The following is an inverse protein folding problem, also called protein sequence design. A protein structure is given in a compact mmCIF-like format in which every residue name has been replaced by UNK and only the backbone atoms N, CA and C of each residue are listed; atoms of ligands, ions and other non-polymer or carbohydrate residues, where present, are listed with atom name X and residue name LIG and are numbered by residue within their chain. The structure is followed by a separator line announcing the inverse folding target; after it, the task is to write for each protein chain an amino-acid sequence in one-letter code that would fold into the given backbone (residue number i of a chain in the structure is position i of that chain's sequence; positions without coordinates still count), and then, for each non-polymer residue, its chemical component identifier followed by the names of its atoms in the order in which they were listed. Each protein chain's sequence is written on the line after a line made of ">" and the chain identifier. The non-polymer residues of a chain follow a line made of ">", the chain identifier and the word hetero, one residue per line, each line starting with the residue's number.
data_IF_252291462476
#
_entry.id   IF_252291462476
#
_cell.length_a   1.000
_cell.length_b   1.000
_cell.length_c   1.000
_cell.angle_alpha   90.00
_cell.angle_beta   90.00
_cell.angle_gamma   90.00
#
_symmetry.space_group_name_H-M   'P 1'
#
loop_
_entity.id
_entity.type
_entity.pdbx_description
1 polymer ?
#
# COMPACT_ATOMS: atom_id res chain seq x y z
N UNK A 1 5.25 18.22 27.22
CA UNK A 1 4.67 18.83 25.60
C UNK A 1 4.41 16.60 25.39
N UNK A 2 3.40 16.02 25.49
CA UNK A 2 2.70 15.28 24.86
C UNK A 2 3.51 14.87 23.72
N UNK A 3 4.46 14.11 23.47
CA UNK A 3 4.75 14.00 21.76
C UNK A 3 4.00 13.73 21.19
N UNK A 4 3.85 14.61 19.98
CA UNK A 4 2.73 14.07 19.02
C UNK A 4 3.31 12.72 18.59
N UNK A 5 2.17 11.86 18.90
CA UNK A 5 2.21 10.58 18.32
C UNK A 5 1.92 10.31 17.03
N UNK A 6 2.79 9.63 16.00
CA UNK A 6 2.49 9.80 14.97
C UNK A 6 1.38 8.58 14.44
N UNK A 7 0.09 9.17 13.66
CA UNK A 7 -1.18 8.36 13.30
C UNK A 7 -1.34 8.19 12.37
N UNK A 8 -1.43 6.38 11.89
CA UNK A 8 -2.02 5.81 10.12
C UNK A 8 -3.23 5.36 10.44
N UNK A 9 -3.72 5.80 9.55
CA UNK A 9 -4.99 5.49 8.77
C UNK A 9 -4.99 4.36 7.75
N UNK A 10 -4.73 3.20 7.95
CA UNK A 10 -5.09 2.02 6.53
C UNK A 10 -6.53 2.16 6.53
N UNK A 11 -6.96 2.03 5.37
CA UNK A 11 -8.20 1.00 4.55
C UNK A 11 -7.73 0.19 3.76
N UNK A 12 -8.55 -1.06 4.10
CA UNK A 12 -8.04 -2.26 3.44
C UNK A 12 -9.02 -2.24 2.30
N UNK A 13 -8.94 -3.10 1.36
CA UNK A 13 -9.43 -3.47 0.03
C UNK A 13 -10.57 -2.70 -0.60
N UNK A 14 -10.49 -1.84 -1.13
CA UNK A 14 -11.48 -1.36 -1.88
C UNK A 14 -12.10 -1.79 -2.75
N UNK A 15 -13.29 -2.53 -2.95
CA UNK A 15 -14.00 -3.13 -3.74
C UNK A 15 -15.05 -2.58 -4.96
N UNK A 16 -14.42 -2.52 -6.18
CA UNK A 16 -15.17 -1.68 -6.95
C UNK A 16 -15.74 -0.53 -6.78
N UNK A 17 -16.99 -0.17 -7.30
CA UNK A 17 -17.59 1.03 -7.24
C UNK A 17 -18.16 1.17 -5.87
N UNK A 18 -19.06 0.63 -4.94
CA UNK A 18 -19.36 0.35 -3.84
C UNK A 18 -17.82 0.64 -2.96
N UNK A 19 -16.60 0.22 -2.90
CA UNK A 19 -16.20 0.30 -1.76
C UNK A 19 -14.89 1.83 -2.33
N UNK A 20 -15.24 2.80 -3.86
CA UNK A 20 -14.78 3.82 -3.92
C UNK A 20 -16.08 4.73 -3.30
N UNK A 21 -17.60 4.14 -3.05
CA UNK A 21 -18.21 5.37 -2.88
C UNK A 21 -18.11 5.56 -1.22
N UNK A 22 -17.86 4.54 -0.77
CA UNK A 22 -17.56 4.25 0.72
C UNK A 22 -16.24 5.37 1.13
N UNK A 23 -14.83 5.57 0.38
CA UNK A 23 -13.79 5.83 0.49
C UNK A 23 -14.63 7.65 0.74
N UNK A 24 -15.20 7.87 -0.77
CA UNK A 24 -15.32 9.42 -0.49
C UNK A 24 -16.44 10.05 0.46
N UNK A 25 -17.04 9.29 0.69
CA UNK A 25 -18.19 9.72 2.31
C UNK A 25 -17.47 9.73 2.89
N UNK A 26 -16.61 8.12 3.26
CA UNK A 26 -16.22 8.13 5.05
C UNK A 26 -14.76 8.43 5.60
N UNK A 27 -13.96 8.63 4.13
CA UNK A 27 -12.70 8.83 4.93
C UNK A 27 -12.46 10.26 4.70
N UNK A 28 -13.11 11.92 4.24
CA UNK A 28 -13.21 12.48 5.18
C UNK A 28 -14.13 13.00 6.80
N UNK A 29 -14.79 11.97 7.54
CA UNK A 29 -14.98 11.62 8.26
C UNK A 29 -14.29 11.08 9.26
N UNK A 30 -13.62 10.24 8.90
CA UNK A 30 -12.63 8.98 9.62
C UNK A 30 -11.73 10.55 9.64
N UNK A 31 -11.00 11.03 8.44
CA UNK A 31 -9.76 12.19 9.24
C UNK A 31 -10.10 12.99 9.79
N UNK A 32 -11.58 13.46 10.10
CA UNK A 32 -11.94 14.15 10.93
C UNK A 32 -11.85 13.88 12.43
N UNK A 33 -12.30 12.45 12.61
CA UNK A 33 -12.48 12.46 13.65
C UNK A 33 -11.31 11.75 14.21
N UNK A 34 -10.41 11.15 13.55
CA UNK A 34 -8.91 10.45 14.18
C UNK A 34 -7.45 11.27 14.11
N UNK A 35 -7.72 12.21 13.26
CA UNK A 35 -6.57 13.16 12.36
C UNK A 35 -5.19 12.38 12.11
N UNK A 36 -5.43 11.56 11.16
CA UNK A 36 -4.27 10.77 11.25
C UNK A 36 -3.25 11.38 10.29
N UNK A 37 -1.76 11.46 10.69
CA UNK A 37 -0.49 11.94 10.58
C UNK A 37 -0.59 11.52 8.69
N UNK A 38 -0.97 10.11 8.29
CA UNK A 38 -0.95 10.06 7.19
C UNK A 38 -1.94 8.65 6.96
N UNK A 39 -2.42 8.72 5.68
CA UNK A 39 -3.48 7.87 5.21
C UNK A 39 -2.68 6.65 4.36
N UNK A 40 -3.15 5.23 4.66
CA UNK A 40 -2.77 4.53 3.37
C UNK A 40 -3.97 3.56 2.97
N UNK A 41 -3.88 3.44 1.91
CA UNK A 41 -5.16 2.54 0.86
C UNK A 41 -4.94 1.44 0.37
N UNK A 42 -5.62 0.47 0.84
CA UNK A 42 -5.37 -0.74 -0.51
C UNK A 42 -6.28 -0.61 -1.63
N UNK A 43 -5.87 -0.54 -3.02
CA UNK A 43 -6.49 -0.16 -3.90
C UNK A 43 -6.95 -1.44 -4.89
N UNK A 44 -6.38 -2.48 -4.93
CA UNK A 44 -6.06 -3.94 -5.86
C UNK A 44 -7.14 -4.38 -6.25
N UNK A 45 -8.54 -4.42 -5.54
CA UNK A 45 -9.75 -4.37 -6.48
C UNK A 45 -10.60 -3.02 -7.12
N UNK A 46 -9.63 -1.94 -6.75
CA UNK A 46 -10.71 -1.06 -6.91
C UNK A 46 -11.76 -0.63 -8.59
N UNK A 47 -10.58 -1.37 -9.89
CA UNK A 47 -11.19 -1.23 -11.09
C UNK A 47 -12.43 -2.01 -11.28
N UNK A 48 -13.39 -2.50 -10.90
CA UNK A 48 -14.67 -3.31 -11.53
C UNK A 48 -14.71 -4.52 -10.81
N UNK A 49 -13.74 -4.49 -9.52
CA UNK A 49 -13.54 -5.87 -8.21
C UNK A 49 -12.16 -5.95 -8.87
N UNK A 50 -11.14 -6.06 -10.08
CA UNK A 50 -9.78 -6.02 -10.40
C UNK A 50 -8.73 -5.03 -10.50
N UNK A 51 -7.75 -4.83 -10.07
CA UNK A 51 -6.86 -3.84 -10.24
C UNK A 51 -7.38 -2.50 -10.20
N UNK A 52 -6.90 -1.56 -10.77
CA UNK A 52 -6.67 0.19 -10.69
C UNK A 52 -6.72 0.76 -11.99
N UNK A 53 -7.59 1.76 -12.01
CA UNK A 53 -7.02 2.87 -13.62
C UNK A 53 -6.38 3.88 -12.78
N UNK A 54 -5.69 4.57 -13.20
CA UNK A 54 -5.00 6.25 -13.84
C UNK A 54 -5.89 7.18 -12.98
N UNK A 55 -7.32 7.36 -12.88
CA UNK A 55 -8.12 7.85 -12.48
C UNK A 55 -8.82 7.32 -10.77
N UNK A 56 -8.98 5.97 -10.96
CA UNK A 56 -9.50 5.89 -8.91
C UNK A 56 -8.52 5.95 -8.57
N UNK A 57 -6.55 5.58 -8.79
CA UNK A 57 -5.52 6.15 -7.95
C UNK A 57 -5.89 7.03 -7.55
N UNK A 58 -5.38 8.69 -8.66
CA UNK A 58 -5.84 9.76 -8.21
C UNK A 58 -7.40 10.57 -7.82
N UNK A 59 -8.17 9.67 -7.83
CA UNK A 59 -9.47 9.57 -6.87
C UNK A 59 -9.00 9.08 -5.22
N UNK A 60 -8.21 8.65 -5.13
CA UNK A 60 -7.94 7.95 -3.81
C UNK A 60 -6.72 8.91 -3.48
N UNK A 61 -5.92 9.50 -4.13
CA UNK A 61 -5.18 10.83 -3.16
C UNK A 61 -5.83 12.07 -3.03
N UNK A 62 -6.77 12.43 -4.05
CA UNK A 62 -7.93 13.50 -4.20
C UNK A 62 -9.41 13.00 -3.00
N UNK A 63 -9.40 11.88 -2.37
CA UNK A 63 -9.88 11.73 -1.10
C UNK A 63 -9.05 11.54 0.16
N UNK A 64 -7.62 12.13 0.19
CA UNK A 64 -7.21 11.98 1.01
C UNK A 64 -5.96 10.91 1.75
N UNK A 65 -6.12 10.03 0.68
CA UNK A 65 -4.44 8.80 0.85
C UNK A 65 -3.36 9.52 0.31
N UNK A 66 -2.61 8.98 1.25
CA UNK A 66 -1.02 9.40 0.71
C UNK A 66 0.12 8.76 0.35
N UNK A 67 -0.57 7.01 0.42
CA UNK A 67 0.15 6.18 -0.17
C UNK A 67 -1.22 4.97 -0.88
N UNK A 68 -0.69 4.37 -1.94
CA UNK A 68 -1.91 3.25 -2.50
C UNK A 68 -1.28 2.14 -2.66
N UNK A 69 -1.21 1.18 -1.75
CA UNK A 69 -0.75 -0.10 -1.88
C UNK A 69 -1.65 -1.14 -2.58
N UNK A 70 -1.69 -2.05 -3.29
CA UNK A 70 -1.95 -3.25 -3.99
C UNK A 70 -1.97 -4.88 -3.72
N UNK A 71 -2.38 -6.12 -4.80
CA UNK A 71 -1.72 -7.05 -4.37
C UNK A 71 -1.54 -8.23 -5.36
N UNK A 72 -2.32 -9.08 -5.31
CA UNK A 72 -2.62 -10.02 -6.33
C UNK A 72 -3.34 -9.39 -7.35
N UNK A 73 -4.08 -8.92 -7.53
CA UNK A 73 -4.86 -7.85 -8.50
C UNK A 73 -4.03 -6.79 -9.30
N UNK A 74 -3.03 -6.66 -8.92
CA UNK A 74 -2.24 -5.42 -9.35
C UNK A 74 -2.12 -5.34 -11.05
N UNK A 75 -2.10 -6.52 -11.57
CA UNK A 75 -2.05 -6.23 -13.58
C UNK A 75 -3.30 -7.03 -13.84
N UNK A 76 -3.82 -7.12 -13.52
CA UNK A 76 -5.51 -7.75 -13.78
C UNK A 76 -6.04 -6.70 -14.72
N UNK A 77 -5.47 -4.90 -14.91
CA UNK A 77 -6.25 -3.72 -15.67
C UNK A 77 -4.73 -3.55 -16.50
N UNK A 78 -4.98 -3.42 -17.57
CA UNK A 78 -3.77 -2.98 -18.39
C UNK A 78 -3.54 -1.77 -18.42
N UNK A 79 -4.50 -0.88 -17.89
CA UNK A 79 -4.09 0.67 -18.31
C UNK A 79 -3.13 1.13 -16.96
N UNK A 80 -2.75 0.11 -15.63
CA UNK A 80 -1.43 0.27 -15.14
C UNK A 80 -0.62 0.14 -15.38
N UNK A 81 -0.31 -0.40 -16.34
CA UNK A 81 1.33 -0.30 -17.38
C UNK A 81 1.73 1.11 -18.43
N UNK A 82 0.36 2.06 -18.34
CA UNK A 82 0.73 3.69 -18.93
C UNK A 82 1.05 4.45 -17.70
N UNK A 83 0.68 4.34 -16.54
CA UNK A 83 1.25 5.01 -15.82
C UNK A 83 1.63 4.41 -14.00
N UNK A 84 2.05 3.86 -13.66
CA UNK A 84 2.30 2.89 -12.58
C UNK A 84 3.93 3.30 -12.27
N UNK A 85 4.99 3.75 -13.57
CA UNK A 85 6.24 4.36 -13.36
C UNK A 85 6.06 5.60 -13.26
N UNK A 86 4.79 6.37 -13.41
CA UNK A 86 4.87 8.09 -12.48
C UNK A 86 4.03 7.75 -11.39
N UNK A 87 3.21 6.76 -11.11
CA UNK A 87 2.48 7.24 -9.69
C UNK A 87 3.71 6.99 -8.15
N UNK A 88 3.92 8.20 -8.61
CA UNK A 88 5.14 8.12 -6.95
C UNK A 88 4.89 7.67 -5.65
N UNK A 89 3.02 7.85 -5.68
CA UNK A 89 2.62 7.54 -3.98
C UNK A 89 2.13 5.94 -4.25
N UNK A 90 2.04 5.04 -5.60
CA UNK A 90 1.32 4.05 -5.17
C UNK A 90 2.98 2.47 -5.55
N UNK A 91 2.33 1.76 -4.56
CA UNK A 91 3.32 0.80 -4.43
C UNK A 91 2.54 -0.46 -4.66
N UNK A 92 3.20 -1.72 -5.16
CA UNK A 92 2.83 -3.12 -5.51
C UNK A 92 4.01 -3.85 -5.33
N UNK A 93 3.28 -5.40 -4.62
CA UNK A 93 4.00 -5.94 -4.09
C UNK A 93 5.59 -5.90 -4.60
N UNK A 94 6.55 -6.22 -3.17
CA UNK A 94 7.95 -5.74 -3.95
C UNK A 94 8.35 -7.12 -4.24
N UNK A 95 7.99 -7.89 -3.93
CA UNK A 95 8.82 -9.73 -4.30
C UNK A 95 7.93 -10.45 -5.70
N UNK A 96 7.86 -9.49 -6.48
CA UNK A 96 7.60 -9.49 -8.29
C UNK A 96 9.16 -9.61 -8.22
N UNK A 97 9.40 -10.27 -9.60
CA UNK A 97 10.52 -10.31 -9.95
C UNK A 97 11.34 -9.06 -10.77
N UNK A 98 12.54 -9.44 -10.25
CA UNK A 98 13.45 -7.77 -11.14
C UNK A 98 13.14 -7.61 -12.33
N UNK A 99 12.72 -6.54 -12.53
CA UNK A 99 12.42 -5.91 -14.09
C UNK A 99 10.78 -5.27 -14.08
N UNK A 100 9.94 -6.19 -12.79
CA UNK A 100 8.71 -5.81 -12.95
C UNK A 100 8.54 -4.28 -12.52
N UNK A 101 7.31 -3.41 -13.54
CA UNK A 101 6.97 -2.59 -13.55
C UNK A 101 6.75 -1.57 -11.66
N UNK A 102 6.41 -0.53 -11.89
CA UNK A 102 6.10 0.09 -10.56
C UNK A 102 7.77 0.11 -9.22
N UNK A 103 7.13 0.25 -8.11
CA UNK A 103 8.03 0.01 -7.18
C UNK A 103 6.94 -0.48 -6.20
N UNK A 104 8.46 -1.60 -5.25
CA UNK A 104 7.79 -2.35 -4.22
C UNK A 104 7.85 -1.35 -2.72
N UNK A 105 8.13 -0.18 -2.52
CA UNK A 105 7.80 0.87 -1.62
C UNK A 105 8.09 2.05 -2.27
N UNK A 106 7.89 3.32 -1.04
CA UNK A 106 7.54 4.52 -1.31
C UNK A 106 7.49 5.42 -0.19
N UNK A 107 8.31 6.61 0.15
CA UNK A 107 8.13 7.73 1.12
C UNK A 107 7.20 8.52 1.12
N UNK A 108 6.62 8.45 1.76
CA UNK A 108 5.25 9.79 1.81
C UNK A 108 5.99 10.49 3.13
N UNK A 109 5.62 11.61 3.32
CA UNK A 109 6.50 12.99 4.27
C UNK A 109 5.08 13.77 4.54
N UNK A 110 4.73 14.02 5.83
CA UNK A 110 3.85 14.60 6.59
C UNK A 110 4.49 15.84 7.39
N UNK A 111 5.02 16.90 6.82
CA UNK A 111 5.91 17.87 7.94
C UNK A 111 7.49 17.59 7.88
N UNK A 112 7.41 17.11 9.10
CA UNK A 112 9.11 16.19 9.44
C UNK A 112 9.01 15.06 9.77
N UNK A 113 7.67 14.06 9.17
CA UNK A 113 7.43 13.19 9.76
C UNK A 113 7.46 12.06 7.98
N UNK A 114 8.52 11.63 8.27
CA UNK A 114 8.28 10.72 6.76
C UNK A 114 8.29 9.02 7.49
N UNK A 115 7.53 8.32 6.33
CA UNK A 115 6.78 6.95 6.48
C UNK A 115 7.42 6.43 5.17
N UNK A 116 8.24 5.44 5.78
CA UNK A 116 8.15 4.45 4.10
C UNK A 116 7.23 3.35 4.11
N UNK A 117 6.20 3.25 3.01
CA UNK A 117 5.27 2.51 3.04
C UNK A 117 5.87 1.12 1.84
N UNK A 118 5.71 0.05 2.43
CA UNK A 118 6.04 -1.30 1.70
C UNK A 118 5.06 -2.43 1.60
N UNK A 119 4.88 -2.78 0.29
CA UNK A 119 3.94 -3.96 -0.03
C UNK A 119 4.55 -4.99 -0.65
N UNK A 120 3.82 -6.14 0.00
CA UNK A 120 4.69 -7.32 0.01
C UNK A 120 3.63 -8.51 -0.53
N UNK A 121 3.80 -9.86 -0.73
CA UNK A 121 3.18 -11.19 -1.41
C UNK A 121 2.83 -11.98 -0.77
N UNK A 122 2.69 -12.64 0.18
CA UNK A 122 2.68 -13.96 0.23
C UNK A 122 2.34 -15.03 -0.85
N UNK A 123 2.81 -16.40 -0.60
CA UNK A 123 2.69 -17.69 -1.28
C UNK A 123 2.17 -18.47 -1.27
N UNK A 124 1.90 -18.57 -0.05
CA UNK A 124 0.62 -20.06 0.38
C UNK A 124 -0.61 -19.59 -0.15
N UNK A 125 -1.34 -20.42 -1.15
CA UNK A 125 -2.19 -20.21 -1.72
C UNK A 125 -2.40 -19.19 -2.68
N UNK A 126 -1.40 -18.69 -3.40
CA UNK A 126 -1.13 -17.39 -4.45
C UNK A 126 -0.11 -17.48 -5.12
N UNK A 127 0.03 -17.26 -6.10
CA UNK A 127 0.71 -16.84 -6.96
C UNK A 127 2.35 -17.15 -6.91
N UNK A 128 3.38 -17.85 -6.74
CA UNK A 128 4.42 -18.00 -7.22
C UNK A 128 5.62 -16.85 -7.51
N UNK A 129 5.95 -15.81 -6.12
CA UNK A 129 6.60 -14.79 -6.63
C UNK A 129 7.84 -15.27 -5.37
N UNK A 130 8.88 -14.22 -5.48
CA UNK A 130 10.32 -14.61 -4.62
C UNK A 130 9.50 -14.55 -3.16
N UNK A 131 11.21 -15.09 -2.65
CA UNK A 131 10.55 -15.10 -1.17
C UNK A 131 10.26 -13.75 -0.46
N UNK A 132 9.13 -13.90 0.18
CA UNK A 132 8.52 -12.19 0.88
C UNK A 132 9.33 -12.28 2.08
N UNK A 133 10.08 -13.27 2.64
CA UNK A 133 10.61 -13.08 3.65
C UNK A 133 12.03 -12.25 3.75
N UNK A 134 12.87 -12.69 2.61
CA UNK A 134 13.90 -11.88 2.71
C UNK A 134 13.65 -10.93 1.76
N UNK A 135 12.59 -11.18 0.89
CA UNK A 135 12.56 -9.13 0.02
C UNK A 135 12.39 -8.06 1.34
N UNK A 136 11.76 -8.82 2.33
CA UNK A 136 11.94 -7.79 3.40
C UNK A 136 12.72 -7.46 4.65
N UNK A 137 13.43 -8.63 4.69
CA UNK A 137 15.26 -8.15 5.22
C UNK A 137 15.70 -6.95 4.01
N UNK A 138 15.68 -7.48 3.04
CA UNK A 138 16.35 -6.31 2.07
C UNK A 138 15.61 -5.12 1.60
N UNK A 139 14.67 -4.81 1.87
CA UNK A 139 13.90 -3.70 1.91
C UNK A 139 13.98 -2.84 2.98
N UNK A 140 13.83 -3.37 4.42
CA UNK A 140 14.05 -2.99 5.54
C UNK A 140 15.46 -2.55 6.04
N UNK A 141 16.22 -3.69 5.87
CA UNK A 141 17.46 -2.75 6.28
C UNK A 141 17.45 -1.12 4.74
N UNK A 142 17.31 -1.22 3.94
CA UNK A 142 17.69 0.00 3.12
C UNK A 142 16.77 0.86 3.94
N UNK A 143 15.28 1.12 3.98
CA UNK A 143 14.47 2.24 4.45
C UNK A 143 14.41 2.62 5.82
N UNK A 144 15.30 1.70 6.82
CA UNK A 144 15.83 1.76 7.99
C UNK A 144 16.67 3.20 8.25
N UNK A 145 17.77 3.11 7.12
CA UNK A 145 18.23 3.94 6.88
C UNK A 145 17.71 5.48 6.73
N UNK A 146 16.40 5.47 6.10
CA UNK A 146 16.08 6.83 6.16
C UNK A 146 15.50 7.04 7.26
N UNK A 147 14.03 6.41 7.52
CA UNK A 147 13.35 6.57 8.60
C UNK A 147 13.14 5.22 9.55
N UNK A 148 12.61 5.48 10.82
CA UNK A 148 12.26 4.72 11.69
C UNK A 148 10.48 4.44 11.78
N UNK A 149 10.22 4.99 10.92
CA UNK A 149 8.66 4.66 10.62
C UNK A 149 8.33 3.89 9.21
N UNK A 150 8.05 2.74 9.34
CA UNK A 150 7.84 1.90 8.32
C UNK A 150 6.19 1.31 8.25
N UNK A 151 5.76 1.19 7.76
CA UNK A 151 4.27 0.31 7.40
C UNK A 151 4.68 -0.60 6.21
N UNK A 152 4.06 -1.97 6.60
CA UNK A 152 4.36 -2.90 5.74
C UNK A 152 2.52 -3.37 5.33
N UNK A 153 2.35 -3.26 4.22
CA UNK A 153 1.40 -4.01 3.75
C UNK A 153 1.57 -5.49 3.55
N UNK A 154 1.15 -6.29 3.91
CA UNK A 154 0.89 -7.80 3.88
C UNK A 154 0.04 -8.37 3.13
N UNK A 155 -0.08 -8.37 1.57
CA UNK A 155 -1.09 -9.23 0.93
C UNK A 155 -0.55 -10.49 1.02
N UNK A 156 -1.83 -11.42 1.52
CA UNK A 156 -1.09 -12.87 1.97
C UNK A 156 -2.64 -13.54 2.66
N UNK A 157 -2.63 -14.71 1.81
CA UNK A 157 -3.99 -15.78 2.01
C UNK A 157 -3.68 -16.38 3.61
N UNK A 158 -2.62 -17.18 3.59
CA UNK A 158 -2.41 -18.21 4.39
C UNK A 158 -2.23 -17.16 5.72
N UNK A 159 -2.90 -17.52 7.14
CA UNK A 159 -2.56 -17.06 8.21
C UNK A 159 -1.15 -17.51 8.78
N UNK A 160 -1.25 -18.30 9.03
CA UNK A 160 0.38 -18.61 8.86
C UNK A 160 1.83 -18.10 8.60
N UNK A 161 1.44 -17.90 6.90
CA UNK A 161 2.44 -16.73 6.52
C UNK A 161 2.43 -15.37 7.56
N UNK A 162 1.08 -14.83 7.40
CA UNK A 162 0.99 -13.34 8.10
C UNK A 162 1.39 -13.19 9.76
N UNK A 163 1.40 -14.17 10.21
CA UNK A 163 1.59 -14.48 12.08
C UNK A 163 3.32 -14.48 11.69
N UNK A 164 4.06 -15.38 10.38
CA UNK A 164 5.58 -15.36 10.23
C UNK A 164 6.28 -13.94 10.50
N UNK A 165 5.46 -13.16 9.41
CA UNK A 165 5.96 -12.02 8.59
C UNK A 165 5.78 -11.17 9.88
N UNK A 166 5.02 -10.91 10.94
CA UNK A 166 5.34 -10.22 12.45
C UNK A 166 6.56 -10.40 13.27
N UNK A 167 7.83 -11.06 12.87
CA UNK A 167 8.73 -11.85 13.61
C UNK A 167 10.09 -11.41 12.79
N UNK A 168 10.14 -10.50 11.82
CA UNK A 168 10.93 -10.45 11.18
C UNK A 168 11.22 -8.71 11.29
#
# INVERSE_FOLDING_TARGET
>A
MEGECMRILFIGDVVGAPGRQMVQEYMPKLKKQFKPTLTVINGENAASGKGITEKIYKGFLDAGAQAVTLGNHTWDNRDIFQFISQAKHMVRPANYPNGTPGKGYTYVRFNDIELAVVNLMGRTFMPALDCPFKKADEILEEVSKRTSFIFVDFHAEATSEKQAMVGI
#
